data_IF_425998638943
#
_entry.id   IF_425998638943
#
_cell.length_a   1.000
_cell.length_b   1.000
_cell.length_c   1.000
_cell.angle_alpha   90.00
_cell.angle_beta   90.00
_cell.angle_gamma   90.00
#
_symmetry.space_group_name_H-M   'P 1'
#
loop_
_entity.id
_entity.type
_entity.pdbx_description
1 polymer ?
#
# COMPACT_ATOMS: atom_id res chain seq x y z
N UNK A 1 -73.84 -33.02 40.04
CA UNK A 1 -73.51 -32.97 38.87
C UNK A 1 -72.52 -32.02 38.00
N UNK A 2 -71.16 -31.52 38.56
CA UNK A 2 -70.29 -30.89 38.29
C UNK A 2 -68.99 -31.11 36.87
N UNK A 3 -69.56 -30.47 36.10
CA UNK A 3 -68.52 -30.88 34.94
C UNK A 3 -66.97 -30.08 35.11
N UNK A 4 -65.93 -30.57 34.73
CA UNK A 4 -64.49 -30.00 35.21
C UNK A 4 -64.26 -29.13 34.06
N UNK A 5 -63.71 -28.37 34.79
CA UNK A 5 -63.09 -26.96 33.33
C UNK A 5 -61.78 -27.47 33.35
N UNK A 6 -61.87 -27.48 32.13
CA UNK A 6 -60.76 -27.89 31.26
C UNK A 6 -59.46 -26.20 31.28
N UNK A 7 -58.48 -26.10 31.40
CA UNK A 7 -57.78 -25.00 31.35
C UNK A 7 -56.63 -25.61 30.68
N UNK A 8 -56.22 -25.03 29.16
CA UNK A 8 -55.74 -25.01 28.29
C UNK A 8 -54.68 -24.25 28.60
N UNK A 9 -53.39 -24.38 28.78
CA UNK A 9 -52.76 -23.36 28.70
C UNK A 9 -52.21 -22.69 27.27
N UNK A 10 -51.99 -21.35 27.07
CA UNK A 10 -51.34 -20.93 26.11
C UNK A 10 -50.20 -21.24 26.59
N UNK A 11 -49.65 -21.40 25.78
CA UNK A 11 -47.85 -21.54 25.30
C UNK A 11 -48.07 -20.43 24.14
N UNK A 12 -47.53 -19.40 24.91
CA UNK A 12 -46.97 -18.20 24.00
C UNK A 12 -45.47 -18.45 24.11
N UNK A 13 -45.14 -18.89 22.50
CA UNK A 13 -43.88 -19.49 21.98
C UNK A 13 -43.46 -17.64 21.88
N UNK A 14 -42.32 -17.74 22.32
CA UNK A 14 -42.00 -16.32 22.24
C UNK A 14 -40.65 -16.56 21.22
N UNK A 15 -41.19 -16.31 19.87
CA UNK A 15 -39.90 -16.37 18.61
C UNK A 15 -39.02 -15.28 18.98
N UNK A 16 -37.57 -15.80 19.41
CA UNK A 16 -36.16 -15.17 19.52
C UNK A 16 -36.04 -15.20 17.63
N UNK A 17 -36.33 -13.76 16.85
CA UNK A 17 -35.99 -13.59 15.94
C UNK A 17 -34.33 -13.28 16.00
N UNK A 18 -33.43 -14.00 16.67
CA UNK A 18 -31.77 -13.87 16.51
C UNK A 18 -31.26 -13.27 15.29
N UNK A 19 -31.72 -12.02 14.86
CA UNK A 19 -30.83 -11.13 13.91
C UNK A 19 -29.45 -11.29 13.91
N UNK A 20 -29.01 -12.22 12.66
CA UNK A 20 -28.01 -12.70 12.46
C UNK A 20 -27.30 -11.20 11.65
N UNK A 21 -26.89 -10.47 12.65
CA UNK A 21 -26.27 -9.67 11.84
C UNK A 21 -25.31 -10.13 10.63
N UNK A 22 -25.35 -10.58 10.09
CA UNK A 22 -24.08 -10.54 8.92
C UNK A 22 -23.40 -9.59 8.78
N UNK A 23 -22.50 -9.63 9.30
CA UNK A 23 -20.66 -9.00 9.01
C UNK A 23 -20.63 -8.62 8.30
N UNK A 24 -21.72 -7.59 7.28
CA UNK A 24 -21.66 -7.38 5.80
C UNK A 24 -20.02 -6.50 5.80
N UNK A 25 -19.09 -7.48 5.16
CA UNK A 25 -17.75 -7.16 5.22
C UNK A 25 -17.54 -5.64 4.85
N UNK A 26 -17.10 -4.42 5.61
CA UNK A 26 -16.69 -3.72 5.20
C UNK A 26 -16.40 -2.83 3.80
N UNK A 27 -17.06 -2.65 2.79
CA UNK A 27 -16.85 -2.00 1.74
C UNK A 27 -15.91 -1.63 1.32
N UNK A 28 -14.49 -1.84 1.14
CA UNK A 28 -13.37 -0.82 0.86
C UNK A 28 -13.51 0.99 0.73
N UNK A 29 -13.64 1.70 1.22
CA UNK A 29 -13.84 2.96 0.76
C UNK A 29 -13.25 4.04 -0.54
N UNK A 30 -12.11 3.17 -0.52
CA UNK A 30 -11.66 3.63 -1.72
C UNK A 30 -12.65 3.34 -3.29
N UNK A 31 -13.13 1.94 -3.11
CA UNK A 31 -13.89 1.48 -4.24
C UNK A 31 -15.10 2.62 -4.30
N UNK A 32 -15.59 3.67 -4.09
CA UNK A 32 -16.16 5.12 -4.25
C UNK A 32 -15.46 5.87 -5.11
N UNK A 33 -14.56 5.88 -5.58
CA UNK A 33 -13.76 6.32 -6.53
C UNK A 33 -13.61 5.90 -7.74
N UNK A 34 -13.50 6.58 -8.97
CA UNK A 34 -13.33 5.91 -10.26
C UNK A 34 -12.15 5.24 -9.86
N UNK A 35 -12.41 4.02 -10.22
CA UNK A 35 -10.78 2.73 -10.85
C UNK A 35 -11.08 1.93 -11.34
N UNK A 36 -10.16 1.54 -12.11
CA UNK A 36 -10.04 0.43 -12.71
C UNK A 36 -8.43 -0.76 -12.72
N UNK A 37 -8.38 -1.39 -13.55
CA UNK A 37 -7.37 -2.40 -13.50
C UNK A 37 -6.88 -2.51 -14.85
N UNK A 38 -5.64 -1.72 -14.71
CA UNK A 38 -4.16 -1.64 -15.40
C UNK A 38 -3.87 -2.73 -16.18
N UNK A 39 -3.82 -3.71 -17.18
CA UNK A 39 -3.21 -4.97 -17.09
C UNK A 39 -2.18 -4.88 -18.58
N UNK A 40 -0.59 -4.80 -18.86
CA UNK A 40 -0.05 -5.25 -19.49
C UNK A 40 0.04 -6.56 -19.63
N UNK A 41 -0.10 -6.97 -20.59
CA UNK A 41 0.59 -8.57 -21.37
C UNK A 41 1.88 -8.53 -21.74
N UNK A 42 2.70 -9.27 -20.99
CA UNK A 42 3.53 -10.29 -21.20
C UNK A 42 3.70 -11.50 -21.93
N UNK A 43 5.29 -12.70 -22.07
CA UNK A 43 4.98 -13.69 -22.60
C UNK A 43 4.85 -14.56 -21.72
N UNK A 44 3.19 -15.27 -21.67
CA UNK A 44 3.05 -16.15 -20.34
C UNK A 44 2.40 -15.28 -19.23
N UNK A 45 2.51 -14.30 -18.98
CA UNK A 45 1.78 -14.03 -17.66
C UNK A 45 1.30 -12.16 -18.41
N UNK A 46 0.92 -11.63 -16.87
CA UNK A 46 0.58 -10.21 -17.04
C UNK A 46 1.20 -9.41 -15.94
N UNK A 47 1.26 -8.05 -16.07
CA UNK A 47 1.36 -7.48 -14.54
C UNK A 47 0.43 -6.40 -14.66
N UNK A 48 -0.14 -5.91 -13.30
CA UNK A 48 -1.21 -5.39 -13.23
C UNK A 48 -1.77 -4.07 -12.04
N UNK A 49 -1.59 -3.13 -12.40
CA UNK A 49 -2.07 -1.66 -11.31
C UNK A 49 -3.81 -1.77 -10.83
N UNK A 50 -3.99 -1.53 -9.56
CA UNK A 50 -5.32 -0.75 -9.51
C UNK A 50 -5.21 0.39 -9.68
N UNK A 51 -5.77 1.39 -10.29
CA UNK A 51 -5.98 2.84 -10.94
C UNK A 51 -7.15 3.33 -10.19
N UNK A 52 -6.83 4.61 -9.27
CA UNK A 52 -7.76 5.01 -8.55
C UNK A 52 -7.19 6.57 -8.76
N UNK A 53 -8.28 7.58 -9.40
CA UNK A 53 -8.79 8.95 -9.57
C UNK A 53 -9.93 9.73 -8.82
N UNK A 54 -10.04 11.04 -9.15
CA UNK A 54 -10.99 11.90 -8.77
C UNK A 54 -12.30 11.52 -9.86
N UNK A 55 -13.48 11.86 -9.58
CA UNK A 55 -14.04 11.82 -10.65
C UNK A 55 -14.08 13.27 -10.74
N UNK A 56 -15.15 13.03 -12.43
CA UNK A 56 -14.57 14.17 -13.19
C UNK A 56 -13.44 14.67 -13.92
N UNK A 57 -13.28 15.61 -14.71
CA UNK A 57 -12.04 16.52 -15.43
C UNK A 57 -10.93 16.57 -14.92
N UNK A 58 -10.09 15.75 -14.59
CA UNK A 58 -8.55 16.20 -13.86
C UNK A 58 -7.87 16.28 -14.82
N UNK A 59 -6.89 16.84 -14.46
CA UNK A 59 -5.49 17.63 -14.71
C UNK A 59 -4.33 16.88 -14.56
N UNK A 60 -4.11 15.68 -14.79
CA UNK A 60 -3.39 14.70 -14.52
C UNK A 60 -2.08 14.67 -14.46
N UNK A 61 -1.24 15.46 -13.79
CA UNK A 61 0.45 15.58 -13.88
C UNK A 61 1.18 14.65 -13.37
N UNK A 62 0.82 14.14 -11.44
CA UNK A 62 1.28 13.62 -10.84
C UNK A 62 0.92 11.96 -10.72
N UNK A 63 1.87 10.81 -11.01
CA UNK A 63 1.32 9.76 -10.88
C UNK A 63 2.04 8.91 -9.15
N UNK A 64 1.29 8.65 -8.71
CA UNK A 64 2.36 7.78 -7.40
C UNK A 64 1.81 5.97 -7.52
N UNK A 65 2.90 5.56 -7.42
CA UNK A 65 2.80 4.15 -7.89
C UNK A 65 3.30 3.54 -6.43
N UNK A 66 2.18 2.98 -5.52
CA UNK A 66 2.08 2.75 -4.49
C UNK A 66 2.79 1.06 -4.60
N UNK A 67 3.82 0.36 -3.72
CA UNK A 67 4.25 -0.91 -3.79
C UNK A 67 4.01 -1.71 -2.38
N UNK A 68 3.33 -2.36 -2.44
CA UNK A 68 2.61 -3.10 -0.25
C UNK A 68 3.79 -3.69 -0.12
N UNK A 69 3.36 -3.98 1.14
CA UNK A 69 4.07 -4.65 2.14
C UNK A 69 4.18 -6.19 1.51
N UNK A 70 4.56 -7.11 2.49
CA UNK A 70 4.58 -8.06 2.35
C UNK A 70 2.99 -8.82 2.29
N UNK A 71 3.16 -9.84 1.25
CA UNK A 71 3.41 -10.36 0.17
C UNK A 71 3.83 -9.70 -0.93
N UNK A 72 3.28 -8.68 -1.17
CA UNK A 72 3.08 -7.83 -1.99
C UNK A 72 2.51 -8.00 -3.31
N UNK A 73 1.52 -9.28 -3.14
CA UNK A 73 0.82 -9.58 -3.96
C UNK A 73 -1.04 -9.57 -3.99
N UNK A 74 -1.71 -8.70 -4.39
CA UNK A 74 -2.91 -8.21 -4.56
C UNK A 74 -3.86 -9.16 -5.00
N UNK A 75 -3.42 -9.89 -6.29
CA UNK A 75 -4.36 -10.69 -7.03
C UNK A 75 -5.40 -10.33 -7.62
N UNK A 76 -4.85 -8.87 -8.54
CA UNK A 76 -5.99 -8.10 -8.99
C UNK A 76 -6.93 -8.51 -10.16
N UNK A 77 -7.89 -8.96 -9.83
CA UNK A 77 -9.12 -9.88 -10.57
C UNK A 77 -10.70 -9.38 -10.55
N UNK A 78 -11.27 -9.73 -11.90
CA UNK A 78 -12.60 -9.20 -11.86
C UNK A 78 -13.51 -10.69 -11.44
N UNK A 79 -14.30 -11.12 -10.67
CA UNK A 79 -15.41 -12.01 -10.41
C UNK A 79 -16.43 -11.38 -10.08
N UNK A 80 -17.44 -11.88 -10.96
CA UNK A 80 -19.05 -11.55 -11.09
C UNK A 80 -19.21 -10.03 -11.23
N UNK A 81 -18.68 -9.57 -12.21
CA UNK A 81 -18.62 -8.00 -12.50
C UNK A 81 -18.07 -7.00 -11.43
N UNK A 82 -17.25 -7.48 -10.45
CA UNK A 82 -16.76 -6.95 -9.35
C UNK A 82 -15.00 -7.17 -9.16
N UNK A 83 -14.42 -6.20 -8.94
CA UNK A 83 -13.26 -5.54 -8.41
C UNK A 83 -13.23 -6.67 -6.94
N UNK A 84 -11.97 -7.77 -7.20
CA UNK A 84 -11.30 -8.47 -5.86
C UNK A 84 -9.68 -8.57 -5.84
N UNK A 85 -9.61 -8.36 -4.79
CA UNK A 85 -8.41 -8.28 -4.81
C UNK A 85 -7.77 -8.64 -2.95
N UNK A 86 -6.35 -8.70 -2.79
CA UNK A 86 -5.99 -9.05 -1.62
C UNK A 86 -5.30 -7.68 -0.78
N UNK A 87 -4.66 -8.03 0.05
CA UNK A 87 -3.70 -6.79 1.06
C UNK A 87 -4.49 -5.22 1.31
N UNK A 88 -5.90 -5.27 1.11
CA UNK A 88 -6.69 -4.10 1.48
C UNK A 88 -6.60 -3.40 2.61
N UNK A 89 -5.93 -4.34 3.90
CA UNK A 89 -5.76 -3.44 5.08
C UNK A 89 -4.33 -3.39 4.78
N UNK A 90 -3.39 -3.37 4.06
CA UNK A 90 -1.64 -2.79 4.17
C UNK A 90 -1.99 -1.37 3.78
N UNK A 91 -0.98 -0.19 4.42
CA UNK A 91 -0.98 0.97 4.48
C UNK A 91 -1.45 1.71 3.40
N UNK A 92 -0.74 1.55 2.22
CA UNK A 92 -0.59 1.95 1.27
C UNK A 92 -1.98 1.87 0.23
N UNK A 93 -2.25 0.17 0.07
CA UNK A 93 -3.94 -0.16 -0.05
C UNK A 93 -4.62 0.75 0.39
N UNK A 94 -5.22 0.87 1.79
CA UNK A 94 -6.00 1.39 2.52
C UNK A 94 -6.29 2.88 2.57
N UNK A 95 -4.94 3.38 2.20
CA UNK A 95 -5.58 4.80 2.50
C UNK A 95 -5.08 5.46 0.81
N UNK A 96 -5.09 4.93 0.01
CA UNK A 96 -4.70 4.87 -1.92
C UNK A 96 -5.88 6.31 -2.13
N UNK A 97 -7.24 6.49 -1.54
CA UNK A 97 -7.42 7.81 -1.73
C UNK A 97 -7.61 9.14 -1.43
N UNK A 98 -6.23 9.22 -0.17
CA UNK A 98 -5.87 10.02 0.37
C UNK A 98 -5.15 10.81 -0.31
N UNK A 99 -4.39 10.08 -1.56
CA UNK A 99 -3.25 10.55 -2.32
C UNK A 99 -4.36 11.42 -3.14
N UNK A 100 -5.33 11.33 -3.60
CA UNK A 100 -6.46 11.66 -4.74
C UNK A 100 -6.61 13.45 -4.81
N UNK A 101 -6.43 13.75 -5.73
CA UNK A 101 -6.66 15.44 -6.22
C UNK A 101 -6.35 15.38 -7.81
N UNK A 102 -6.77 16.88 -8.19
CA UNK A 102 -7.18 17.07 -9.26
C UNK A 102 -6.12 16.38 -10.09
N UNK A 103 -4.45 16.59 -10.01
CA UNK A 103 -3.25 16.62 -10.77
C UNK A 103 -2.50 15.35 -10.53
N UNK A 104 -3.62 13.84 -9.57
CA UNK A 104 -2.85 13.15 -9.25
C UNK A 104 -3.69 11.79 -8.96
N UNK A 105 -2.91 11.16 -9.88
CA UNK A 105 -3.41 9.23 -9.93
C UNK A 105 -2.41 8.71 -9.44
N UNK A 106 -3.65 7.81 -8.84
CA UNK A 106 -2.95 6.60 -7.73
C UNK A 106 -3.11 5.09 -8.48
N UNK A 107 -1.71 4.72 -8.35
CA UNK A 107 -1.73 3.33 -8.89
C UNK A 107 -1.33 2.52 -7.77
N UNK A 108 -1.77 1.12 -7.41
CA UNK A 108 -1.49 0.25 -6.64
C UNK A 108 -0.90 -0.63 -7.48
N UNK A 109 0.63 -1.11 -7.72
CA UNK A 109 1.05 -2.25 -8.30
C UNK A 109 1.01 -3.34 -7.81
N UNK A 110 0.25 -4.47 -8.33
CA UNK A 110 0.68 -5.94 -8.43
C UNK A 110 1.85 -6.49 -8.68
N UNK A 111 2.37 -7.54 -7.82
CA UNK A 111 2.80 -8.71 -8.50
C UNK A 111 2.40 -9.07 -10.07
N UNK A 112 3.82 -9.24 -10.37
CA UNK A 112 3.31 -10.33 -12.57
C UNK A 112 2.52 -11.63 -11.86
N UNK A 113 1.84 -11.60 -12.52
CA UNK A 113 0.69 -13.03 -11.96
C UNK A 113 1.21 -14.50 -12.02
N UNK A 114 2.51 -14.39 -12.77
CA UNK A 114 3.40 -15.86 -12.49
C UNK A 114 4.35 -15.93 -11.34
N UNK A 115 4.63 -14.55 -10.59
CA UNK A 115 4.84 -14.39 -9.36
C UNK A 115 3.65 -14.40 -7.95
N UNK A 116 2.44 -14.64 -8.42
CA UNK A 116 1.43 -14.53 -7.18
C UNK A 116 1.80 -16.52 -5.96
N UNK A 117 2.28 -17.26 -6.74
CA UNK A 117 2.29 -18.34 -5.50
C UNK A 117 3.17 -17.88 -4.55
N UNK A 118 4.72 -16.93 -5.34
CA UNK A 118 5.72 -16.42 -4.68
C UNK A 118 6.28 -15.51 -4.66
N UNK A 119 6.74 -14.39 -4.63
CA UNK A 119 7.20 -12.88 -4.93
C UNK A 119 8.11 -12.35 -3.70
N UNK A 120 9.29 -12.96 -3.81
CA UNK A 120 10.26 -12.88 -3.26
C UNK A 120 11.25 -11.71 -3.14
N UNK A 121 12.40 -11.34 -2.58
CA UNK A 121 12.72 -9.96 -2.79
C UNK A 121 14.02 -10.23 -3.93
N UNK A 122 14.34 -11.40 -4.14
CA UNK A 122 15.31 -11.61 -5.27
C UNK A 122 14.59 -11.27 -6.71
N UNK A 123 13.68 -11.20 -6.63
CA UNK A 123 12.75 -11.39 -7.52
C UNK A 123 12.83 -10.19 -8.29
N UNK A 124 12.68 -9.07 -6.64
CA UNK A 124 12.15 -7.37 -7.21
C UNK A 124 13.33 -6.98 -7.37
N UNK A 125 14.45 -7.73 -7.46
CA UNK A 125 15.79 -6.99 -8.28
C UNK A 125 16.23 -7.38 -9.61
N UNK A 126 15.61 -8.12 -10.41
CA UNK A 126 15.79 -8.43 -11.63
C UNK A 126 15.29 -7.48 -12.31
N UNK A 127 15.68 -7.10 -13.57
CA UNK A 127 15.80 -6.50 -14.60
C UNK A 127 14.68 -6.92 -15.44
N UNK A 128 13.76 -8.07 -15.32
CA UNK A 128 12.49 -8.59 -15.62
C UNK A 128 11.31 -7.88 -14.84
N UNK A 129 11.70 -7.55 -13.42
CA UNK A 129 10.65 -6.86 -12.86
C UNK A 129 10.98 -5.46 -12.68
N UNK A 130 11.83 -4.47 -13.15
CA UNK A 130 12.52 -3.53 -13.66
C UNK A 130 11.45 -3.20 -14.77
N UNK A 131 11.46 -3.82 -15.74
CA UNK A 131 11.02 -3.81 -16.97
C UNK A 131 9.44 -3.82 -17.02
N UNK A 132 9.24 -4.51 -16.40
CA UNK A 132 7.71 -4.75 -15.74
C UNK A 132 6.69 -3.86 -15.45
N UNK A 133 7.44 -3.32 -14.57
CA UNK A 133 7.23 -1.57 -13.66
C UNK A 133 6.88 -0.80 -14.61
N UNK A 134 8.25 -0.39 -15.27
CA UNK A 134 8.50 0.19 -16.36
C UNK A 134 7.36 0.38 -17.74
N UNK A 135 6.69 -0.46 -18.02
CA UNK A 135 5.92 -1.37 -19.02
C UNK A 135 4.45 -0.93 -18.52
N UNK A 136 4.29 -0.84 -17.43
CA UNK A 136 2.51 -0.51 -16.59
C UNK A 136 2.62 0.89 -15.82
N UNK A 137 4.07 1.51 -15.78
CA UNK A 137 4.29 2.77 -15.74
C UNK A 137 3.91 3.66 -17.02
N UNK A 138 4.39 3.20 -17.95
CA UNK A 138 4.25 3.30 -19.45
C UNK A 138 2.85 3.49 -19.90
N UNK A 139 2.22 2.42 -19.53
CA UNK A 139 1.25 2.78 -20.29
C UNK A 139 -0.15 3.45 -19.28
N UNK A 140 0.22 3.34 -18.16
CA UNK A 140 -0.51 4.56 -17.43
C UNK A 140 -0.07 5.84 -17.74
N UNK A 141 0.81 6.66 -17.59
CA UNK A 141 1.27 7.43 -18.67
C UNK A 141 0.93 7.83 -19.95
N UNK A 142 0.47 6.84 -20.65
CA UNK A 142 0.09 7.22 -22.25
C UNK A 142 -1.43 7.09 -22.15
N UNK A 143 -2.00 6.35 -21.10
CA UNK A 143 -3.08 6.77 -20.92
C UNK A 143 -4.19 7.35 -20.42
N UNK A 144 -3.50 8.03 -19.31
CA UNK A 144 -4.10 8.93 -18.25
C UNK A 144 -3.09 10.85 -18.21
N UNK A 145 -2.04 10.62 -19.02
CA UNK A 145 -1.32 11.91 -19.70
C UNK A 145 -0.15 12.04 -18.38
N UNK A 146 0.01 11.13 -17.56
CA UNK A 146 0.73 11.46 -15.93
C UNK A 146 2.42 10.79 -16.81
N UNK A 147 3.01 12.87 -16.33
CA UNK A 147 4.37 12.54 -16.42
C UNK A 147 5.76 12.51 -15.50
N UNK A 148 5.40 12.65 -14.30
CA UNK A 148 6.15 12.66 -12.84
C UNK A 148 5.61 11.80 -11.93
N UNK A 149 6.29 11.24 -12.05
CA UNK A 149 5.74 9.62 -11.08
C UNK A 149 6.72 9.82 -9.44
N UNK A 150 6.00 9.16 -8.48
CA UNK A 150 6.44 8.94 -7.55
C UNK A 150 6.59 7.42 -7.25
N UNK A 151 7.45 6.66 -7.13
CA UNK A 151 6.98 5.54 -6.59
C UNK A 151 7.21 5.28 -5.17
N UNK A 152 6.33 4.88 -4.22
CA UNK A 152 6.30 5.26 -2.82
C UNK A 152 5.96 3.13 -2.25
N UNK A 153 6.99 2.58 -1.52
CA UNK A 153 7.22 1.53 -0.80
C UNK A 153 7.32 1.29 0.39
N UNK A 154 6.18 0.30 1.32
CA UNK A 154 6.02 -0.17 2.58
C UNK A 154 6.59 -1.40 2.69
N UNK A 155 7.29 -1.58 4.08
CA UNK A 155 8.01 -2.79 4.59
C UNK A 155 8.94 -3.53 2.85
N UNK A 156 8.24 -4.68 2.76
CA UNK A 156 8.82 -5.51 1.56
C UNK A 156 8.71 -4.59 0.56
N UNK A 157 7.74 -3.67 0.23
CA UNK A 157 7.67 -2.96 -0.93
C UNK A 157 8.86 -1.84 -1.18
N UNK A 158 9.34 -1.78 -0.24
CA UNK A 158 10.64 -0.67 -0.20
C UNK A 158 11.17 -1.22 -1.03
N UNK A 159 11.46 -2.73 -1.09
CA UNK A 159 12.68 -3.10 -1.71
C UNK A 159 11.78 -2.64 -3.63
N UNK A 160 10.82 -3.25 -3.66
CA UNK A 160 9.84 -3.25 -5.05
C UNK A 160 10.37 -1.56 -5.45
N UNK A 161 9.49 -0.72 -5.08
CA UNK A 161 9.89 0.66 -5.28
C UNK A 161 11.23 0.89 -5.59
N UNK A 162 12.23 0.88 -4.70
CA UNK A 162 13.52 0.96 -4.73
C UNK A 162 14.00 0.47 -6.20
N UNK A 163 14.15 -1.00 -6.20
CA UNK A 163 15.14 -1.72 -7.39
C UNK A 163 14.40 -0.83 -8.82
N UNK A 164 12.90 -1.22 -8.77
CA UNK A 164 12.11 -0.54 -9.75
C UNK A 164 12.71 0.68 -10.16
N UNK A 165 12.92 1.67 -9.29
CA UNK A 165 13.12 2.85 -9.64
C UNK A 165 14.74 2.85 -10.03
N UNK A 166 15.38 2.52 -9.38
CA UNK A 166 17.02 2.15 -9.94
C UNK A 166 17.27 1.66 -11.14
N UNK A 167 16.47 1.25 -11.64
CA UNK A 167 16.20 0.49 -13.24
C UNK A 167 15.96 1.60 -14.36
N UNK A 168 14.67 2.18 -13.27
CA UNK A 168 13.95 3.23 -14.43
C UNK A 168 14.21 4.61 -13.95
N UNK A 169 15.27 5.06 -13.79
CA UNK A 169 15.63 6.39 -13.38
C UNK A 169 14.83 7.57 -14.08
N UNK A 170 14.47 7.74 -15.46
CA UNK A 170 13.85 7.98 -15.93
C UNK A 170 12.59 8.41 -15.97
N UNK A 171 11.39 7.12 -15.48
CA UNK A 171 10.56 6.92 -14.69
C UNK A 171 9.94 7.40 -13.61
N UNK A 172 10.94 7.58 -12.47
CA UNK A 172 10.52 7.32 -10.76
C UNK A 172 11.76 8.55 -10.96
N UNK A 173 10.75 9.81 -10.90
CA UNK A 173 11.65 11.10 -10.25
C UNK A 173 11.86 10.94 -8.54
N UNK A 174 10.90 10.84 -8.04
CA UNK A 174 11.26 10.13 -6.89
C UNK A 174 10.87 8.90 -5.76
N UNK A 175 11.20 8.39 -4.90
CA UNK A 175 11.08 7.30 -4.38
C UNK A 175 11.10 7.97 -2.58
N UNK A 176 9.90 6.93 -1.91
CA UNK A 176 9.44 7.30 -0.60
C UNK A 176 9.49 5.75 -0.14
N UNK A 177 10.50 5.69 0.80
CA UNK A 177 10.49 4.54 1.52
C UNK A 177 9.93 4.47 3.17
N UNK A 178 9.09 3.71 3.34
CA UNK A 178 8.50 3.57 4.75
C UNK A 178 8.37 2.46 5.19
N UNK A 179 8.87 2.47 6.22
CA UNK A 179 8.84 1.16 7.12
C UNK A 179 9.41 -0.24 6.70
N UNK A 180 10.83 0.55 6.17
CA UNK A 180 11.61 -0.20 5.32
C UNK A 180 12.04 -1.25 5.90
N UNK A 181 12.16 -2.76 4.91
CA UNK A 181 13.46 -3.73 5.55
C UNK A 181 14.49 -3.44 5.36
N UNK A 182 14.98 -3.54 6.43
CA UNK A 182 16.78 -2.94 6.42
C UNK A 182 17.69 -4.43 6.63
N UNK A 183 16.92 -5.26 7.35
CA UNK A 183 18.08 -6.65 7.83
C UNK A 183 17.13 -7.67 6.90
N UNK A 184 18.21 -8.47 6.93
CA UNK A 184 18.16 -9.74 6.24
C UNK A 184 17.15 -10.29 7.22
N UNK A 185 16.07 -11.66 6.34
CA UNK A 185 15.00 -12.29 7.05
C UNK A 185 15.08 -13.75 5.96
N UNK A 186 13.99 -14.51 6.00
CA UNK A 186 13.86 -15.99 5.34
C UNK A 186 13.36 -15.10 3.86
N UNK A 187 12.88 -13.87 3.92
CA UNK A 187 12.00 -13.81 1.81
C UNK A 187 13.20 -12.90 1.75
N UNK A 188 14.96 -12.98 2.08
CA UNK A 188 15.73 -12.22 1.56
C UNK A 188 16.54 -10.58 2.37
N UNK A 189 17.58 -10.49 1.81
CA UNK A 189 18.50 -9.58 2.50
C UNK A 189 18.06 -8.06 2.68
N UNK A 190 16.96 -7.25 2.40
CA UNK A 190 16.18 -6.10 2.60
C UNK A 190 17.28 -5.26 2.39
N UNK A 191 17.26 -4.11 2.46
CA UNK A 191 18.09 -3.02 2.02
C UNK A 191 19.57 -3.04 2.20
N UNK A 192 19.55 -4.01 3.32
CA UNK A 192 21.11 -4.11 4.06
C UNK A 192 22.38 -3.96 2.89
N UNK A 193 22.32 -4.48 1.70
CA UNK A 193 23.11 -4.99 0.44
C UNK A 193 22.81 -3.32 -0.40
N UNK A 194 22.31 -2.69 -0.30
CA UNK A 194 21.68 -1.61 -1.81
C UNK A 194 22.56 -0.73 -1.92
N UNK A 195 23.35 -0.30 -2.67
CA UNK A 195 24.04 1.04 -3.04
C UNK A 195 22.80 1.71 -3.40
N UNK A 196 23.46 2.73 -2.33
CA UNK A 196 22.03 3.89 -2.75
C UNK A 196 22.70 5.37 -3.32
N UNK A 197 23.79 5.39 -3.66
CA UNK A 197 24.19 6.07 -4.70
C UNK A 197 24.19 5.72 -6.51
N UNK A 198 23.42 4.00 -6.74
CA UNK A 198 23.02 4.34 -7.76
C UNK A 198 21.93 4.50 -8.10
N UNK A 199 21.02 5.67 -7.18
CA UNK A 199 19.74 5.40 -6.91
C UNK A 199 19.82 7.37 -7.66
N UNK A 200 19.34 7.48 -8.76
CA UNK A 200 19.40 8.83 -9.74
C UNK A 200 18.22 9.40 -8.54
N UNK A 201 17.06 8.57 -8.39
CA UNK A 201 16.22 9.55 -7.67
C UNK A 201 16.11 10.18 -6.35
N UNK A 202 15.47 11.31 -6.31
CA UNK A 202 14.97 11.86 -5.18
C UNK A 202 14.36 11.00 -4.38
N UNK A 203 15.37 10.69 -2.89
CA UNK A 203 15.11 9.55 -1.82
C UNK A 203 14.56 10.37 -0.75
N UNK A 204 13.20 9.94 -0.42
CA UNK A 204 12.38 10.79 1.31
C UNK A 204 12.12 8.81 2.28
N UNK A 205 12.99 8.90 3.34
CA UNK A 205 12.86 8.19 4.05
C UNK A 205 11.61 8.70 5.34
N UNK A 206 10.52 7.78 5.59
CA UNK A 206 9.38 7.81 6.40
C UNK A 206 9.10 6.44 7.38
N UNK A 207 9.72 6.92 8.64
CA UNK A 207 9.71 5.86 10.15
C UNK A 207 8.80 6.33 10.96
N UNK A 208 8.21 5.19 11.53
CA UNK A 208 7.49 5.61 12.55
C UNK A 208 8.60 5.17 13.59
N UNK A 209 8.35 6.42 14.74
CA UNK A 209 9.34 5.60 15.42
C UNK A 209 9.63 4.54 16.91
N UNK A 210 8.47 3.98 16.61
CA UNK A 210 7.63 3.16 17.53
C UNK A 210 7.21 2.17 16.82
N UNK A 211 8.07 1.85 15.50
CA UNK A 211 7.56 0.62 14.82
C UNK A 211 8.53 -0.52 15.63
N UNK A 212 7.09 -1.67 15.78
CA UNK A 212 7.96 -2.33 16.96
C UNK A 212 8.03 -4.21 15.78
N UNK A 213 8.19 -3.88 14.37
CA UNK A 213 8.85 -4.87 13.60
C UNK A 213 10.39 -4.79 13.49
N UNK A 214 10.83 -6.39 13.88
CA UNK A 214 12.26 -5.78 14.34
C UNK A 214 13.02 -6.18 12.42
N UNK A 215 12.34 -6.09 11.40
CA UNK A 215 13.30 -6.03 10.28
C UNK A 215 13.01 -4.48 9.88
N UNK A 216 12.47 -3.99 10.33
CA UNK A 216 12.01 -2.21 10.04
C UNK A 216 12.44 -1.10 11.17
N UNK A 217 13.23 -2.00 12.02
CA UNK A 217 13.27 -0.97 13.28
C UNK A 217 13.72 0.33 12.93
N UNK A 218 13.12 1.54 13.83
CA UNK A 218 13.72 2.74 13.43
C UNK A 218 14.68 3.28 13.39
N UNK A 219 15.90 3.02 14.88
CA UNK A 219 17.14 2.99 14.37
C UNK A 219 17.80 3.06 13.35
N UNK A 220 17.34 1.80 12.21
CA UNK A 220 18.19 0.71 11.27
C UNK A 220 17.62 2.72 10.08
N UNK A 221 16.36 3.10 10.17
CA UNK A 221 16.08 4.27 9.31
C UNK A 221 16.89 5.11 9.28
N UNK A 222 17.05 5.66 10.80
CA UNK A 222 18.29 6.79 11.34
C UNK A 222 19.41 6.50 10.64
N UNK A 223 20.23 4.81 10.17
CA UNK A 223 21.52 4.78 10.50
C UNK A 223 20.91 5.11 8.57
N UNK A 224 20.36 4.44 8.31
CA UNK A 224 20.19 4.67 6.66
C UNK A 224 20.15 5.64 6.31
N UNK A 225 19.37 6.59 6.86
CA UNK A 225 19.11 7.70 6.39
C UNK A 225 20.26 8.77 6.36
N UNK A 226 21.04 8.88 7.23
CA UNK A 226 22.46 9.12 7.63
C UNK A 226 23.13 9.12 6.79
N UNK A 227 23.86 7.50 6.29
CA UNK A 227 24.65 6.85 5.36
C UNK A 227 24.25 7.89 4.15
N UNK A 228 23.19 7.68 3.23
CA UNK A 228 22.35 7.73 1.84
C UNK A 228 22.62 9.83 2.06
N UNK A 229 22.77 10.24 2.91
CA UNK A 229 22.41 11.84 3.24
C UNK A 229 20.78 12.29 2.42
N UNK A 230 20.01 11.07 2.61
CA UNK A 230 19.13 11.60 2.52
C UNK A 230 17.55 11.75 3.45
N UNK A 231 16.51 12.89 3.58
CA UNK A 231 16.11 13.03 4.57
C UNK A 231 14.99 11.82 4.84
N UNK A 232 14.94 12.22 6.04
CA UNK A 232 14.02 11.05 7.37
C UNK A 232 12.68 11.92 8.04
N UNK A 233 11.36 11.34 7.57
CA UNK A 233 10.31 12.35 8.70
C UNK A 233 10.22 11.05 9.56
N UNK A 234 10.45 11.40 10.58
CA UNK A 234 9.81 10.98 12.08
C UNK A 234 8.32 10.83 12.32
N UNK A 235 7.94 9.43 12.19
CA UNK A 235 6.42 9.43 12.64
C UNK A 235 6.41 9.13 13.81
N UNK A 236 5.39 9.60 14.84
CA UNK A 236 5.35 9.15 16.29
C UNK A 236 4.01 9.34 16.54
N UNK A 237 3.66 8.54 18.11
CA UNK A 237 1.95 8.52 18.43
C UNK A 237 1.35 7.40 17.19
N UNK A 238 -0.25 7.60 17.35
CA UNK A 238 -0.71 6.59 16.66
C UNK A 238 -1.67 6.28 17.87
N UNK A 239 -2.85 4.98 16.64
CA UNK A 239 -3.83 4.83 17.81
C UNK A 239 -3.10 3.34 18.19
N UNK A 240 -4.04 2.78 19.07
CA UNK A 240 -4.01 1.51 19.43
C UNK A 240 -3.59 0.03 18.59
N UNK A 241 -2.40 -0.75 18.79
CA UNK A 241 -2.42 -1.52 17.47
C UNK A 241 -3.01 -2.67 17.68
N UNK A 242 -3.26 -3.27 16.72
CA UNK A 242 -4.21 -4.68 16.06
C UNK A 242 -3.47 -5.75 15.58
N UNK A 243 -2.74 -6.86 15.64
CA UNK A 243 -2.06 -7.78 15.24
C UNK A 243 -0.56 -7.83 15.72
N UNK A 244 0.15 -8.66 15.13
CA UNK A 244 1.55 -8.50 15.00
C UNK A 244 2.36 -7.59 14.69
N UNK A 245 3.40 -7.43 15.26
CA UNK A 245 4.47 -6.46 15.44
C UNK A 245 4.75 -5.96 13.26
N UNK A 246 5.02 -6.80 12.73
CA UNK A 246 5.02 -6.04 11.55
C UNK A 246 3.57 -6.25 10.59
N UNK A 247 2.49 -6.57 11.76
CA UNK A 247 1.29 -5.84 10.76
C UNK A 247 0.60 -4.66 10.49
N UNK A 248 -0.38 -4.21 9.40
CA UNK A 248 -0.08 -3.59 8.79
C UNK A 248 -1.88 -2.23 9.85
N UNK A 249 -2.05 -2.84 10.83
CA UNK A 249 -2.63 -2.12 11.78
C UNK A 249 -1.87 -1.63 13.52
N UNK A 250 -0.58 -1.46 12.88
CA UNK A 250 0.24 -1.23 14.58
C UNK A 250 1.04 -0.28 13.95
N UNK A 251 2.27 0.55 14.44
CA UNK A 251 3.05 1.69 14.40
C UNK A 251 3.97 1.10 12.40
N UNK A 252 3.96 0.02 12.32
CA UNK A 252 4.62 -0.71 10.99
C UNK A 252 4.05 0.04 9.87
N UNK A 253 2.15 0.23 10.59
CA UNK A 253 1.69 0.69 9.19
C UNK A 253 0.83 2.08 9.84
N UNK A 254 1.62 2.54 10.33
CA UNK A 254 0.90 4.34 10.84
C UNK A 254 -0.50 4.60 10.94
N UNK A 255 -0.63 3.56 12.14
CA UNK A 255 -1.85 2.89 12.47
C UNK A 255 -2.21 4.36 13.41
N UNK A 256 -3.69 5.45 12.80
CA UNK A 256 -4.30 6.35 13.43
C UNK A 256 -3.09 8.18 13.40
N UNK A 257 -1.93 8.03 12.82
CA UNK A 257 -1.45 8.86 11.79
C UNK A 257 -1.35 8.79 10.56
N UNK A 258 -1.90 7.54 10.13
CA UNK A 258 -1.94 7.61 8.44
C UNK A 258 -2.09 8.71 7.47
N UNK A 259 -2.56 10.16 7.85
CA UNK A 259 -2.95 10.97 7.36
C UNK A 259 -2.41 12.14 7.36
N UNK A 260 -1.69 12.35 8.53
CA UNK A 260 -0.36 13.07 8.91
C UNK A 260 0.72 12.96 8.36
N UNK A 261 1.06 11.30 8.01
CA UNK A 261 2.19 10.55 7.61
C UNK A 261 1.75 10.94 5.65
N UNK A 262 1.02 11.05 5.13
CA UNK A 262 0.49 10.64 3.79
C UNK A 262 0.37 12.06 3.61
N UNK A 263 0.15 13.62 4.03
CA UNK A 263 0.13 15.00 3.85
C UNK A 263 1.59 15.15 3.89
N UNK A 264 2.41 14.80 5.06
CA UNK A 264 3.89 14.94 4.30
C UNK A 264 4.72 14.48 3.46
N UNK A 265 4.69 13.52 2.99
CA UNK A 265 4.70 13.06 1.71
C UNK A 265 4.49 13.89 0.71
N UNK A 266 3.14 13.72 0.41
CA UNK A 266 2.11 14.17 -0.29
C UNK A 266 2.87 15.80 -0.77
N UNK A 267 3.49 16.99 0.46
CA UNK A 267 4.03 18.10 0.35
C UNK A 267 5.61 17.94 -0.24
N UNK A 268 6.18 16.53 0.26
CA UNK A 268 7.69 16.57 -0.48
C UNK A 268 7.57 16.08 -1.86
N UNK A 269 6.64 15.55 -2.61
CA UNK A 269 6.19 15.29 -3.98
C UNK A 269 5.75 16.72 -4.53
N UNK A 270 5.31 17.37 -3.91
CA UNK A 270 4.68 19.16 -4.72
C UNK A 270 6.06 20.18 -4.19
N UNK A 271 6.59 20.06 -3.17
CA UNK A 271 7.52 21.33 -2.63
C UNK A 271 8.84 21.30 -2.54
N UNK A 272 8.90 19.77 -2.66
CA UNK A 272 10.38 19.47 -2.19
C UNK A 272 10.69 19.28 -0.38
N UNK A 273 9.98 19.78 -0.18
CA UNK A 273 9.78 20.09 1.62
C UNK A 273 9.14 19.10 2.71
N UNK A 274 9.52 18.56 3.87
CA UNK A 274 8.71 17.65 4.55
C UNK A 274 9.02 18.33 6.61
N UNK A 275 8.33 17.97 6.98
CA UNK A 275 8.73 18.37 8.60
C UNK A 275 9.66 17.58 8.58
N UNK A 276 10.65 17.36 9.60
CA UNK A 276 11.23 16.46 10.06
C UNK A 276 10.75 15.44 10.89
N UNK A 277 9.65 15.91 12.28
CA UNK A 277 8.87 14.92 12.67
C UNK A 277 7.55 15.45 12.71
N UNK A 278 6.59 14.25 12.64
CA UNK A 278 5.29 14.21 12.47
C UNK A 278 5.05 13.72 14.35
N UNK A 279 4.49 14.92 15.08
CA UNK A 279 3.47 14.15 15.94
C UNK A 279 2.29 14.13 16.00
N UNK A 280 1.49 14.21 17.22
CA UNK A 280 -0.22 14.19 17.41
C UNK A 280 -0.43 15.46 17.41
#
# INVERSE_FOLDING_TARGET
MGAPNRFIPLVVAALLAAGAAQAQGRQDPNLAYPHEVLTVKRDGYTIAGLVTRLPGRNELKYGVALFPGHPGILKLRQEDGELKFDLRGNFLVRTRRHWLDRETLVMVVDAPSDHWPTFYQEFRETPRYGADVAALVAEASRKFGVTDWTFIGTSEGSLSAFHAARMNPELARRVILTSSVFVAGKNGPGLSRVNFDALRSELLWVHHADDPCRFTAYRDAQAFAKRSGKPLVTVRGGGPARGGACEAFTAHGFVGVEIATLRAMHSWIRTGQVPADIAP
#
